data_IF_123412255168
#
_entry.id   IF_123412255168
#
_cell.length_a   1.000
_cell.length_b   1.000
_cell.length_c   1.000
_cell.angle_alpha   90.00
_cell.angle_beta   90.00
_cell.angle_gamma   90.00
#
_symmetry.space_group_name_H-M   'P 1'
#
loop_
_entity.id
_entity.type
_entity.pdbx_description
1 polymer ?
#
# COMPACT_ATOMS: atom_id res chain seq x y z
N UNK A 1 -20.82 16.54 17.46
CA UNK A 1 -20.83 14.76 17.40
C UNK A 1 -19.45 14.05 17.57
N UNK A 2 -19.42 12.75 18.15
CA UNK A 2 -18.28 12.79 18.09
C UNK A 2 -17.96 11.97 16.99
N UNK A 3 -16.39 11.80 16.81
CA UNK A 3 -15.89 10.97 15.86
C UNK A 3 -16.17 9.55 16.28
N UNK A 4 -16.79 8.27 15.70
CA UNK A 4 -16.79 7.26 15.79
C UNK A 4 -16.09 6.42 15.97
N UNK A 5 -14.99 7.01 14.74
CA UNK A 5 -13.41 6.22 14.77
C UNK A 5 -13.31 6.12 16.32
N UNK A 6 -12.62 7.38 16.42
CA UNK A 6 -12.15 7.34 17.96
C UNK A 6 -12.69 6.67 19.36
N UNK A 7 -13.75 6.59 18.88
CA UNK A 7 -14.20 5.65 19.91
C UNK A 7 -14.40 4.27 20.17
N UNK A 8 -14.40 3.64 18.74
CA UNK A 8 -14.20 2.15 18.61
C UNK A 8 -12.91 2.16 18.35
N UNK A 9 -11.88 2.73 18.99
CA UNK A 9 -10.30 2.37 18.65
C UNK A 9 -10.18 1.54 19.50
N UNK A 10 -10.08 0.23 19.99
CA UNK A 10 -9.96 -0.48 20.61
C UNK A 10 -8.57 -1.13 20.86
N UNK A 11 -8.21 -2.05 22.27
CA UNK A 11 -7.08 -2.45 21.99
C UNK A 11 -6.81 -3.53 21.06
N UNK A 12 -7.72 -3.90 20.56
CA UNK A 12 -7.56 -4.85 19.69
C UNK A 12 -7.09 -4.41 18.37
N UNK A 13 -7.87 -3.46 17.80
CA UNK A 13 -7.17 -2.49 16.87
C UNK A 13 -5.57 -1.90 16.66
N UNK A 14 -5.57 -1.08 18.05
CA UNK A 14 -4.11 -1.19 18.59
C UNK A 14 -3.32 -2.08 18.42
N UNK A 15 -3.45 -3.63 18.61
CA UNK A 15 -2.53 -4.59 18.85
C UNK A 15 -2.91 -5.03 17.00
N UNK A 16 -3.29 -4.91 16.04
CA UNK A 16 -3.42 -5.62 14.96
C UNK A 16 -2.30 -4.28 14.56
N UNK A 17 -2.60 -3.01 14.62
CA UNK A 17 -1.21 -1.51 14.23
C UNK A 17 -0.01 -2.05 14.37
N UNK A 18 -0.03 -2.46 15.64
CA UNK A 18 0.99 -2.48 16.12
C UNK A 18 1.91 -3.56 15.84
N UNK A 19 1.17 -4.82 15.58
CA UNK A 19 2.33 -6.21 14.69
C UNK A 19 1.84 -6.18 13.54
N UNK A 20 1.54 -5.42 12.96
CA UNK A 20 1.29 -5.94 11.77
C UNK A 20 2.58 -5.70 10.86
N UNK A 21 2.18 -6.72 9.89
CA UNK A 21 3.12 -7.46 9.02
C UNK A 21 4.13 -6.28 7.98
N UNK A 22 4.71 -5.17 7.96
CA UNK A 22 5.37 -4.46 7.34
C UNK A 22 5.80 -5.58 6.10
N UNK A 23 6.45 -6.10 5.89
CA UNK A 23 7.60 -6.69 5.38
C UNK A 23 6.55 -7.54 4.34
N UNK A 24 5.35 -8.55 5.14
CA UNK A 24 4.44 -9.54 4.14
C UNK A 24 3.74 -8.45 3.31
N UNK A 25 3.04 -7.63 3.95
CA UNK A 25 2.53 -6.32 3.17
C UNK A 25 3.38 -5.44 1.77
N UNK A 26 4.82 -5.57 2.34
CA UNK A 26 5.62 -5.24 0.93
C UNK A 26 5.91 -6.01 -0.16
N UNK A 27 5.95 -7.35 0.34
CA UNK A 27 6.18 -8.61 -0.18
C UNK A 27 5.05 -8.61 -1.54
N UNK A 28 3.85 -8.98 -0.55
CA UNK A 28 2.57 -8.98 -1.75
C UNK A 28 2.03 -8.36 -2.60
N UNK A 29 2.47 -6.37 -2.18
CA UNK A 29 2.60 -5.56 -3.34
C UNK A 29 3.28 -5.36 -4.42
N UNK A 30 4.23 -6.06 -4.05
CA UNK A 30 5.64 -5.91 -4.61
C UNK A 30 5.44 -7.19 -5.99
N UNK A 31 5.10 -7.99 -5.25
CA UNK A 31 4.15 -9.06 -6.37
C UNK A 31 3.50 -8.68 -6.97
N UNK A 32 2.15 -8.39 -6.74
CA UNK A 32 1.28 -7.99 -7.58
C UNK A 32 1.54 -6.59 -8.76
N UNK A 33 2.64 -6.00 -7.97
CA UNK A 33 3.49 -4.86 -9.18
C UNK A 33 4.11 -5.28 -10.00
N UNK A 34 4.70 -5.82 -9.66
CA UNK A 34 5.91 -6.86 -10.96
C UNK A 34 4.74 -7.41 -11.48
N UNK A 35 4.12 -8.03 -11.45
CA UNK A 35 3.08 -9.20 -12.50
C UNK A 35 2.31 -7.74 -13.28
N UNK A 36 1.90 -6.98 -12.73
CA UNK A 36 1.23 -5.97 -13.52
C UNK A 36 2.36 -5.43 -14.31
N UNK A 37 2.94 -4.57 -13.78
CA UNK A 37 3.95 -4.11 -14.50
C UNK A 37 4.85 -4.74 -16.29
N UNK A 38 5.08 -6.22 -15.74
CA UNK A 38 5.90 -6.86 -16.66
C UNK A 38 4.83 -7.11 -17.97
N UNK A 39 3.30 -7.74 -17.61
CA UNK A 39 2.50 -7.87 -18.65
C UNK A 39 1.89 -6.51 -19.08
N UNK A 40 2.39 -4.72 -18.58
CA UNK A 40 1.86 -4.25 -19.23
C UNK A 40 3.57 -3.30 -20.18
N UNK A 41 4.70 -3.55 -19.97
CA UNK A 41 5.57 -3.54 -20.68
C UNK A 41 6.12 -3.68 -21.93
N UNK A 42 4.93 -4.44 -22.89
CA UNK A 42 4.78 -4.27 -24.25
C UNK A 42 4.28 -2.96 -24.83
N UNK A 43 3.43 -2.71 -24.09
CA UNK A 43 2.24 -1.50 -24.51
C UNK A 43 2.39 -0.46 -23.77
N UNK A 44 3.16 -0.31 -22.51
CA UNK A 44 2.53 0.99 -22.13
C UNK A 44 3.89 1.95 -21.24
N UNK A 45 5.06 1.90 -22.49
CA UNK A 45 5.81 3.01 -21.90
C UNK A 45 5.32 4.46 -21.62
N UNK A 46 4.18 4.13 -21.98
CA UNK A 46 3.06 5.71 -21.78
C UNK A 46 2.81 5.39 -20.71
N UNK A 47 2.66 4.87 -20.00
CA UNK A 47 2.06 4.88 -19.12
C UNK A 47 2.95 5.63 -17.26
N UNK A 48 2.25 6.33 -16.87
CA UNK A 48 3.30 7.48 -15.68
C UNK A 48 3.51 6.37 -14.92
N UNK A 49 5.09 6.68 -14.56
CA UNK A 49 5.13 6.49 -12.88
C UNK A 49 4.25 6.42 -11.86
N UNK A 50 3.51 7.34 -11.77
CA UNK A 50 2.94 7.82 -11.15
C UNK A 50 1.52 7.42 -11.13
N UNK A 51 0.89 6.64 -12.15
CA UNK A 51 -0.27 5.95 -12.27
C UNK A 51 0.30 4.33 -11.73
N UNK A 52 1.46 3.88 -11.74
CA UNK A 52 1.70 2.63 -10.88
C UNK A 52 1.92 2.70 -9.77
N UNK A 53 2.48 3.77 -9.17
CA UNK A 53 2.62 4.71 -7.91
C UNK A 53 0.88 4.40 -7.22
N UNK A 54 0.11 5.03 -7.96
CA UNK A 54 -1.44 4.65 -7.70
C UNK A 54 -1.96 3.94 -7.33
N UNK A 55 -1.45 2.53 -8.09
CA UNK A 55 -2.34 1.38 -8.03
C UNK A 55 -1.47 0.95 -7.21
N UNK A 56 -0.51 0.83 -6.98
CA UNK A 56 0.40 0.20 -5.64
C UNK A 56 -0.31 0.89 -4.11
N UNK A 57 -0.59 2.02 -4.18
CA UNK A 57 -1.01 2.58 -2.95
C UNK A 57 -2.57 2.31 -2.81
N UNK A 58 -3.22 1.95 -3.74
CA UNK A 58 -4.76 1.30 -3.83
C UNK A 58 -4.50 -0.15 -3.44
N UNK A 59 -3.67 -0.89 -4.35
CA UNK A 59 -3.60 -2.49 -3.56
C UNK A 59 -2.94 -2.51 -2.11
N UNK A 60 -2.18 -1.20 -1.37
CA UNK A 60 -1.99 -1.55 -0.16
C UNK A 60 -2.92 -1.15 0.85
N UNK A 61 -3.96 0.01 0.59
CA UNK A 61 -5.00 0.25 0.88
C UNK A 61 -5.96 -1.04 1.53
N UNK A 62 -5.98 -2.11 -0.03
CA UNK A 62 -6.91 -3.43 0.44
C UNK A 62 -6.28 -4.53 1.10
N UNK A 63 -4.93 -4.13 1.06
CA UNK A 63 -4.04 -5.16 1.67
C UNK A 63 -4.81 -4.72 3.35
N UNK A 64 -4.71 -3.56 3.60
CA UNK A 64 -5.26 -3.43 5.14
C UNK A 64 -6.47 -3.88 5.19
N UNK A 65 -7.37 -3.59 4.05
CA UNK A 65 -8.66 -4.32 4.46
C UNK A 65 -8.44 -6.01 4.58
N UNK A 66 -7.84 -6.81 4.16
CA UNK A 66 -7.89 -8.19 4.09
C UNK A 66 -7.55 -8.25 5.13
N UNK A 67 -6.90 -7.49 5.87
CA UNK A 67 -5.96 -7.89 7.17
C UNK A 67 -6.92 -7.50 8.63
N UNK A 68 -8.31 -6.53 8.32
CA UNK A 68 -8.75 -6.17 9.28
C UNK A 68 -8.77 -5.10 9.88
N UNK A 69 -8.07 -4.62 9.30
CA UNK A 69 -7.82 -2.98 9.90
C UNK A 69 -9.34 -1.86 9.70
N UNK A 70 -9.79 -1.43 9.94
CA UNK A 70 -10.98 -1.00 9.81
C UNK A 70 -11.11 0.36 8.75
N UNK A 71 -11.91 0.74 7.92
CA UNK A 71 -11.67 1.73 6.86
C UNK A 71 -11.04 2.73 7.10
N UNK A 72 -11.48 3.27 8.03
CA UNK A 72 -10.78 4.76 8.53
C UNK A 72 -10.02 5.13 8.85
N UNK A 73 -8.52 3.73 9.07
CA UNK A 73 -7.74 3.79 9.19
C UNK A 73 -6.55 3.36 7.70
N UNK A 74 -7.32 2.80 6.93
CA UNK A 74 -6.07 2.46 5.95
C UNK A 74 -5.66 3.44 4.88
N UNK A 75 -6.33 4.75 4.88
CA UNK A 75 -6.18 5.56 4.24
C UNK A 75 -4.75 5.88 3.36
N UNK A 76 -4.48 6.33 2.40
CA UNK A 76 -3.00 6.65 2.42
C UNK A 76 -2.42 7.52 3.15
N UNK A 77 -3.12 8.53 3.54
CA UNK A 77 -2.60 9.65 4.41
C UNK A 77 -2.07 8.97 5.57
N UNK A 78 -3.32 7.86 6.62
CA UNK A 78 -2.95 6.74 7.46
C UNK A 78 -1.72 6.14 7.53
N UNK A 79 -1.52 5.86 6.25
CA UNK A 79 -0.97 4.66 6.45
C UNK A 79 0.37 5.01 5.74
N UNK A 80 0.85 6.43 5.07
CA UNK A 80 1.88 7.15 5.49
C UNK A 80 2.30 7.72 6.48
N UNK A 81 1.65 8.10 7.73
CA UNK A 81 1.85 8.62 8.58
C UNK A 81 2.55 7.54 9.50
N UNK A 82 1.57 6.57 9.10
CA UNK A 82 2.17 5.44 10.70
C UNK A 82 3.05 4.06 10.06
N UNK A 83 2.98 4.29 8.69
CA UNK A 83 4.34 3.22 8.24
C UNK A 83 5.33 4.31 7.28
N UNK A 84 5.63 5.15 7.79
CA UNK A 84 6.71 5.80 6.28
C UNK A 84 7.32 4.91 5.82
N UNK A 85 8.36 3.78 6.37
CA UNK A 85 9.38 2.86 5.51
C UNK A 85 8.86 2.03 4.91
N UNK A 86 7.54 1.58 4.80
CA UNK A 86 6.97 0.67 3.93
C UNK A 86 6.53 1.53 3.04
N UNK A 87 5.66 2.72 2.71
CA UNK A 87 5.39 3.39 1.83
C UNK A 87 6.82 4.22 1.07
N UNK A 88 7.74 4.03 1.53
CA UNK A 88 8.96 4.75 0.89
C UNK A 88 9.45 3.18 0.05
N UNK A 89 9.56 2.15 0.75
CA UNK A 89 9.91 1.00 0.17
C UNK A 89 9.20 0.35 -1.38
N UNK A 90 7.61 0.61 -0.74
CA UNK A 90 6.63 0.35 -2.38
C UNK A 90 7.37 1.32 -3.52
N UNK A 91 7.17 2.60 -3.02
CA UNK A 91 7.62 3.65 -4.03
C UNK A 91 8.70 3.49 -4.60
N UNK A 92 9.58 2.98 -4.20
CA UNK A 92 10.80 2.86 -4.57
C UNK A 92 11.12 1.53 -5.64
N UNK A 93 10.51 0.41 -5.04
CA UNK A 93 9.92 -0.80 -6.20
C UNK A 93 9.95 -0.59 -7.02
N UNK A 94 8.23 0.51 -7.05
CA UNK A 94 8.21 0.48 -8.45
C UNK A 94 8.85 1.71 -9.28
N UNK A 95 9.49 2.46 -8.47
CA UNK A 95 10.17 3.26 -9.64
C UNK A 95 11.36 2.42 -9.91
N UNK A 96 11.82 1.53 -9.46
CA UNK A 96 12.94 0.95 -10.33
C UNK A 96 12.36 -0.31 -10.74
N UNK A 97 11.09 -0.67 -10.68
CA UNK A 97 10.29 -1.64 -11.72
C UNK A 97 10.22 -1.31 -12.64
N UNK A 98 9.64 0.23 -12.90
CA UNK A 98 9.24 0.55 -14.02
C UNK A 98 10.26 1.26 -14.86
N UNK A 99 11.10 2.14 -14.16
CA UNK A 99 12.56 2.29 -14.82
C UNK A 99 13.36 0.70 -15.26
N UNK A 100 13.34 -0.23 -14.78
CA UNK A 100 14.30 -1.66 -15.38
C UNK A 100 13.31 -1.96 -16.76
N UNK A 101 12.24 -1.63 -17.20
CA UNK A 101 11.03 -1.92 -18.06
C UNK A 101 12.41 -0.99 -19.38
N UNK A 102 12.27 -0.79 -19.29
CA UNK A 102 13.09 0.77 -20.39
C UNK A 102 14.38 0.01 -20.94
#
# INVERSE_FOLDING_TARGET
>A
MENKYNEHITEEIVRRLLTFDQDACFESIKKQMLERINSDASKKKLESLEKYISVAETLTCFYFCDHHIPYGFYTMEFVGRRYPDLVRRIRLMVEESVTNQE
#
